data_IF_654259860256
#
_entry.id   IF_654259860256
#
_cell.length_a   1.000
_cell.length_b   1.000
_cell.length_c   1.000
_cell.angle_alpha   90.00
_cell.angle_beta   90.00
_cell.angle_gamma   90.00
#
_symmetry.space_group_name_H-M   'P 1'
#
loop_
_entity.id
_entity.type
_entity.pdbx_description
1 polymer ?
#
# COMPACT_ATOMS: atom_id res chain seq x y z
N UNK A 1 12.55 -7.98 -7.48
CA UNK A 1 12.21 -7.74 -5.97
C UNK A 1 10.25 -7.91 -6.10
N UNK A 2 9.96 -8.43 -5.18
CA UNK A 2 8.31 -8.62 -4.84
C UNK A 2 8.35 -7.62 -3.83
N UNK A 3 7.13 -6.57 -3.83
CA UNK A 3 6.53 -5.56 -3.20
C UNK A 3 5.00 -5.98 -2.75
N UNK A 4 5.08 -5.16 -1.55
CA UNK A 4 3.50 -5.16 -0.80
C UNK A 4 3.54 -3.74 -1.12
N UNK A 5 2.07 -3.41 -0.80
CA UNK A 5 1.57 -2.31 -1.54
C UNK A 5 0.47 -2.29 -0.13
N UNK A 6 0.54 -1.15 0.94
CA UNK A 6 -0.45 -1.30 2.77
C UNK A 6 -0.80 0.00 2.12
N UNK A 7 -2.56 -0.14 2.08
CA UNK A 7 -3.48 1.20 2.60
C UNK A 7 -3.97 0.82 3.87
N UNK A 8 -3.34 1.86 4.92
CA UNK A 8 -3.03 1.93 6.43
C UNK A 8 -4.81 2.70 6.40
N UNK A 9 -6.19 1.95 7.04
CA UNK A 9 -6.84 2.39 7.29
C UNK A 9 -7.18 2.15 8.91
N UNK A 10 -8.15 2.99 9.90
CA UNK A 10 -8.35 2.75 11.17
C UNK A 10 -8.76 1.39 11.48
N UNK A 11 -9.60 0.55 11.05
CA UNK A 11 -10.49 -0.51 10.76
C UNK A 11 -10.03 -1.57 10.51
N UNK A 12 -9.23 -1.11 8.95
CA UNK A 12 -9.18 -2.02 8.03
C UNK A 12 -7.54 -1.56 7.38
N UNK A 13 -6.77 -2.70 6.96
CA UNK A 13 -5.68 -2.52 6.11
C UNK A 13 -5.87 -3.41 4.90
N UNK A 14 -5.76 -2.86 3.59
CA UNK A 14 -5.96 -3.05 2.21
C UNK A 14 -4.23 -3.59 1.94
N UNK A 15 -4.17 -5.04 0.84
CA UNK A 15 -3.51 -5.33 0.89
C UNK A 15 -2.57 -5.33 -0.71
N UNK A 16 -1.59 -5.15 -1.57
CA UNK A 16 -1.41 -6.01 -2.94
C UNK A 16 0.21 -6.23 -2.80
N UNK A 17 -0.02 -6.97 -3.92
CA UNK A 17 1.33 -7.79 -4.24
C UNK A 17 1.74 -7.80 -5.24
N UNK A 18 3.14 -7.40 -5.73
CA UNK A 18 3.94 -7.30 -7.11
C UNK A 18 4.26 -8.57 -7.65
N UNK A 19 4.19 -8.72 -9.07
CA UNK A 19 5.04 -9.88 -9.44
C UNK A 19 6.44 -9.95 -9.22
N UNK A 20 7.30 -10.32 -9.45
CA UNK A 20 8.75 -10.79 -8.84
C UNK A 20 9.57 -9.90 -9.41
N UNK A 21 9.30 -9.22 -10.99
CA UNK A 21 9.88 -8.22 -11.79
C UNK A 21 9.48 -6.88 -11.67
N UNK A 22 8.35 -7.14 -10.32
CA UNK A 22 7.89 -5.07 -10.35
C UNK A 22 7.34 -4.54 -11.09
N UNK A 23 6.67 -5.13 -11.75
CA UNK A 23 5.98 -4.29 -13.35
C UNK A 23 4.12 -4.36 -12.64
N UNK A 24 3.70 -5.41 -12.02
CA UNK A 24 2.10 -5.05 -12.10
C UNK A 24 2.17 -5.32 -10.67
N UNK A 25 0.86 -4.42 -10.13
CA UNK A 25 0.22 -5.03 -8.97
C UNK A 25 -0.90 -5.56 -8.68
N UNK A 26 -1.48 -6.42 -8.09
CA UNK A 26 -2.60 -7.15 -7.83
C UNK A 26 -3.26 -7.05 -6.55
N UNK A 27 -4.53 -7.11 -6.24
CA UNK A 27 -4.92 -7.13 -5.02
C UNK A 27 -4.88 -8.46 -3.80
N UNK A 28 -4.94 -8.20 -3.00
CA UNK A 28 -4.00 -9.22 -2.34
C UNK A 28 -4.91 -9.82 -1.35
N UNK A 29 -5.25 -8.74 -0.44
CA UNK A 29 -5.78 -9.28 0.99
C UNK A 29 -6.32 -7.84 1.83
N UNK A 30 -7.51 -8.01 2.75
CA UNK A 30 -7.78 -6.86 3.76
C UNK A 30 -7.55 -7.70 5.04
N UNK A 31 -7.09 -7.20 6.07
CA UNK A 31 -6.40 -7.64 7.19
C UNK A 31 -7.47 -6.53 8.45
N UNK A 32 -7.58 -7.48 9.12
CA UNK A 32 -8.51 -6.28 10.41
C UNK A 32 -6.99 -5.31 11.01
N UNK A 33 -7.23 -4.36 11.27
CA UNK A 33 -5.83 -3.67 12.15
C UNK A 33 -6.49 -3.93 13.58
N UNK A 34 -5.72 -5.12 14.22
CA UNK A 34 -5.55 -5.66 15.65
C UNK A 34 -4.29 -6.03 15.63
N UNK A 35 -4.25 -6.71 16.71
CA UNK A 35 -2.92 -6.69 17.78
C UNK A 35 -2.14 -7.73 16.77
N UNK A 36 -2.88 -8.28 16.04
CA UNK A 36 -2.33 -9.54 15.29
C UNK A 36 -1.48 -9.44 13.52
N UNK A 37 -2.24 -7.83 13.55
CA UNK A 37 -1.86 -7.45 12.37
C UNK A 37 -0.29 -7.67 11.53
N UNK A 38 0.48 -7.08 12.61
CA UNK A 38 2.11 -7.26 12.41
C UNK A 38 2.60 -8.48 12.22
N UNK A 39 2.07 -9.19 13.00
CA UNK A 39 2.32 -11.06 12.82
C UNK A 39 2.12 -11.42 11.81
N UNK A 40 0.52 -11.15 10.80
CA UNK A 40 -0.02 -11.66 9.86
C UNK A 40 1.18 -10.73 8.59
N UNK A 41 1.16 -9.80 8.92
CA UNK A 41 1.95 -9.20 7.54
C UNK A 41 3.86 -9.50 7.45
N UNK A 42 4.39 -10.37 8.58
CA UNK A 42 5.49 -10.15 8.41
C UNK A 42 5.39 -12.49 8.37
N UNK A 43 4.29 -13.09 8.43
CA UNK A 43 4.23 -13.74 7.44
C UNK A 43 4.08 -14.40 5.87
N UNK A 44 3.56 -12.72 5.89
CA UNK A 44 3.11 -12.74 3.86
C UNK A 44 4.47 -12.43 3.05
N UNK A 45 5.02 -11.25 4.18
CA UNK A 45 6.61 -11.19 3.91
C UNK A 45 7.64 -12.42 3.92
N UNK A 46 7.55 -13.78 4.26
CA UNK A 46 8.46 -14.13 4.76
C UNK A 46 7.90 -15.41 3.43
N UNK A 47 6.62 -15.46 3.29
CA UNK A 47 5.46 -16.85 2.89
C UNK A 47 5.97 -16.25 1.03
N UNK A 48 5.73 -14.86 0.62
CA UNK A 48 5.70 -14.62 -0.38
C UNK A 48 7.06 -13.75 -1.23
N UNK A 49 8.11 -13.94 -0.08
CA UNK A 49 9.34 -13.19 -0.68
C UNK A 49 9.36 -12.20 -0.73
N UNK A 50 9.21 -11.05 -0.38
CA UNK A 50 8.54 -9.56 -0.03
C UNK A 50 10.30 -9.43 0.11
N UNK A 51 10.37 -8.44 -0.73
CA UNK A 51 11.90 -7.52 -0.79
C UNK A 51 11.55 -5.80 -0.24
N UNK A 52 10.23 -5.28 -0.15
CA UNK A 52 9.56 -4.07 -0.34
C UNK A 52 8.30 -3.80 -0.15
N UNK A 53 7.83 -3.06 0.90
CA UNK A 53 7.28 -2.64 1.32
C UNK A 53 6.52 -1.24 0.95
N UNK A 54 5.36 -0.90 0.27
CA UNK A 54 4.99 0.64 -0.05
C UNK A 54 3.75 0.84 1.18
N UNK A 55 3.84 1.85 1.80
CA UNK A 55 2.98 2.25 2.55
C UNK A 55 2.39 4.00 2.05
N UNK A 56 1.19 3.62 1.40
CA UNK A 56 0.41 5.07 1.58
C UNK A 56 0.33 6.23 2.47
N UNK A 57 0.34 7.30 2.02
CA UNK A 57 0.21 9.04 2.91
C UNK A 57 -0.37 9.54 2.29
N UNK A 58 -1.70 9.55 3.07
CA UNK A 58 -3.08 10.55 2.43
C UNK A 58 -2.36 11.60 2.96
N UNK A 59 -1.43 12.39 2.76
CA UNK A 59 -0.99 13.99 2.91
C UNK A 59 -2.34 14.93 2.54
N UNK A 60 -2.34 15.68 3.38
CA UNK A 60 -3.37 17.04 2.77
C UNK A 60 -2.46 18.24 1.85
N UNK A 61 -3.66 18.79 0.96
CA UNK A 61 -2.87 19.19 -0.34
C UNK A 61 -2.02 20.25 -0.07
N UNK A 62 -2.03 20.53 0.94
CA UNK A 62 -0.29 21.37 1.09
C UNK A 62 0.69 20.56 1.07
N UNK A 63 0.53 19.59 1.31
CA UNK A 63 1.98 18.47 1.73
C UNK A 63 1.90 18.41 3.46
N UNK A 64 1.34 18.89 4.29
CA UNK A 64 1.35 18.59 5.87
C UNK A 64 0.87 16.75 5.82
N UNK A 65 1.13 16.51 7.16
CA UNK A 65 0.65 15.10 7.48
C UNK A 65 -0.67 15.78 8.58
N UNK A 66 -1.56 14.96 7.64
CA UNK A 66 -2.92 14.94 8.82
C UNK A 66 -2.90 13.98 9.72
N UNK A 67 -4.09 13.29 10.39
CA UNK A 67 -4.03 12.49 11.05
C UNK A 67 -4.00 11.19 10.69
N UNK A 68 -4.98 10.77 9.54
CA UNK A 68 -4.45 9.46 9.05
C UNK A 68 -3.20 9.34 8.59
N UNK A 69 -2.03 10.10 7.80
CA UNK A 69 -1.07 10.25 7.58
C UNK A 69 -0.02 9.93 8.28
N UNK A 70 -0.02 10.80 9.72
CA UNK A 70 0.79 10.39 10.75
C UNK A 70 0.75 9.12 11.01
N UNK A 71 -0.64 8.70 11.31
CA UNK A 71 -1.05 7.08 11.75
C UNK A 71 -0.34 6.13 10.80
N UNK A 72 -0.25 5.91 9.38
CA UNK A 72 -0.23 5.62 9.06
C UNK A 72 1.56 5.27 8.57
N UNK A 73 2.53 6.77 9.13
CA UNK A 73 3.06 7.12 8.87
C UNK A 73 4.18 6.17 10.33
N UNK A 74 3.58 6.48 11.24
CA UNK A 74 3.85 5.03 12.67
C UNK A 74 3.72 4.12 12.45
N UNK A 75 2.86 3.28 11.54
CA UNK A 75 2.64 1.50 11.61
C UNK A 75 4.06 1.62 10.42
N UNK A 76 4.22 2.42 9.69
CA UNK A 76 5.06 1.67 8.77
C UNK A 76 6.68 1.90 9.19
N UNK A 77 6.77 2.55 10.55
CA UNK A 77 7.37 2.80 11.70
C UNK A 77 7.52 1.68 12.28
N UNK A 78 7.16 1.08 12.29
CA UNK A 78 6.32 -0.21 13.60
C UNK A 78 6.92 -1.64 12.83
N UNK A 79 6.59 -1.21 11.70
CA UNK A 79 6.62 -2.75 10.17
C UNK A 79 8.37 -2.58 10.23
N UNK A 80 9.02 -1.39 10.06
CA UNK A 80 10.67 -1.56 9.59
C UNK A 80 11.22 -2.01 10.93
N UNK A 81 10.70 -2.16 12.26
CA UNK A 81 11.15 -2.79 13.50
C UNK A 81 10.96 -3.60 13.52
N UNK A 82 9.87 -4.51 13.33
CA UNK A 82 9.67 -5.85 12.84
C UNK A 82 9.72 -6.90 12.32
N UNK A 83 9.80 -6.01 10.78
CA UNK A 83 10.42 -6.83 9.77
C UNK A 83 11.78 -6.45 9.36
N UNK A 84 13.10 -5.70 9.71
CA UNK A 84 13.93 -5.44 9.47
C UNK A 84 14.95 -5.58 8.25
N UNK A 85 14.12 -7.13 7.81
CA UNK A 85 14.73 -7.24 6.08
C UNK A 85 13.99 -6.27 5.10
N UNK A 86 12.76 -6.16 5.16
CA UNK A 86 11.80 -5.44 4.10
C UNK A 86 12.31 -4.24 4.11
N UNK A 87 12.51 -3.47 2.98
CA UNK A 87 12.64 -1.77 2.71
C UNK A 87 11.70 -1.56 3.05
N UNK A 88 10.88 -0.27 3.62
CA UNK A 88 9.95 0.62 3.81
C UNK A 88 9.77 1.46 2.81
N UNK A 89 8.97 1.71 2.23
CA UNK A 89 8.50 3.45 1.57
C UNK A 89 7.29 4.03 1.83
N UNK A 90 7.45 4.94 2.19
CA UNK A 90 6.45 5.76 2.02
C UNK A 90 5.81 6.63 0.57
N UNK A 91 4.66 6.29 0.36
CA UNK A 91 4.31 7.19 -1.11
C UNK A 91 3.39 8.05 -0.89
N UNK A 92 3.60 9.18 -1.36
CA UNK A 92 2.13 10.10 -1.09
C UNK A 92 1.20 9.83 -2.48
N UNK A 93 0.10 9.57 -1.50
CA UNK A 93 -1.36 9.12 -1.78
C UNK A 93 -1.27 10.06 -3.71
N UNK A 94 -1.20 11.46 -3.02
CA UNK A 94 -1.90 12.38 -3.93
C UNK A 94 -1.05 12.12 -5.55
N UNK A 95 -0.05 11.49 -5.80
CA UNK A 95 0.46 11.04 -6.82
C UNK A 95 -0.33 9.97 -7.84
N UNK A 96 -1.48 9.17 -7.07
CA UNK A 96 -2.49 8.53 -7.60
C UNK A 96 -3.22 9.59 -9.13
N UNK A 97 -3.75 8.53 -10.16
CA UNK A 97 -4.20 9.54 -11.01
C UNK A 97 -5.71 9.70 -10.79
N UNK A 98 -6.32 10.73 -11.12
CA UNK A 98 -7.79 11.00 -10.74
C UNK A 98 -9.04 10.06 -11.37
N UNK A 99 -8.62 9.11 -12.36
CA UNK A 99 -9.37 8.10 -12.77
C UNK A 99 -9.27 6.96 -11.81
N UNK A 100 -8.09 6.64 -11.17
CA UNK A 100 -8.65 5.85 -10.10
C UNK A 100 -9.10 6.35 -8.71
N UNK A 101 -8.89 7.31 -8.83
CA UNK A 101 -9.28 7.85 -7.60
C UNK A 101 -11.41 7.88 -7.99
N UNK A 102 -11.80 7.99 -8.64
CA UNK A 102 -13.29 7.96 -9.32
C UNK A 102 -13.18 6.62 -9.51
N UNK A 103 -12.73 5.61 -10.13
CA UNK A 103 -13.03 4.14 -9.46
C UNK A 103 -12.97 3.46 -8.68
N UNK A 104 -12.43 3.94 -7.30
CA UNK A 104 -11.86 3.42 -6.28
C UNK A 104 -13.90 4.08 -5.29
N UNK A 105 -14.26 5.12 -5.86
CA UNK A 105 -15.78 5.96 -5.29
C UNK A 105 -17.02 4.93 -5.90
N UNK A 106 -16.79 5.13 -7.39
CA UNK A 106 -17.25 3.95 -7.53
C UNK A 106 -17.81 2.56 -7.36
N UNK A 107 -16.64 1.88 -6.86
CA UNK A 107 -16.77 0.86 -6.20
C UNK A 107 -17.45 1.17 -4.79
N UNK A 108 -17.22 2.31 -4.52
CA UNK A 108 -17.12 2.46 -2.58
C UNK A 108 -18.88 2.70 -2.18
N UNK A 109 -19.84 2.11 -3.08
CA UNK A 109 -20.84 2.11 -2.76
C UNK A 109 -21.90 0.98 -2.22
N UNK A 110 -20.87 0.42 -1.74
CA UNK A 110 -21.74 -1.24 -1.82
C UNK A 110 -21.45 -1.83 -0.24
N UNK A 111 -22.33 -2.98 -0.03
CA UNK A 111 -21.90 -3.34 1.18
C UNK A 111 -20.30 -3.97 2.09
N UNK A 112 -20.64 -4.35 3.02
CA UNK A 112 -18.84 -4.54 4.05
C UNK A 112 -17.85 -5.17 3.33
N UNK A 113 -18.64 -6.37 2.19
CA UNK A 113 -17.50 -6.88 1.06
C UNK A 113 -17.10 -6.19 0.47
N UNK A 114 -17.72 -5.06 0.10
CA UNK A 114 -17.13 -4.33 -1.29
C UNK A 114 -16.21 -3.53 -0.79
N UNK A 115 -16.34 -3.08 0.70
CA UNK A 115 -15.50 -2.28 1.14
C UNK A 115 -13.79 -2.75 1.50
N UNK A 116 -13.77 -4.54 1.71
CA UNK A 116 -12.96 -5.07 1.62
C UNK A 116 -11.87 -4.90 0.09
N UNK A 117 -12.61 -5.26 -0.77
CA UNK A 117 -12.51 -4.97 -2.11
C UNK A 117 -11.94 -3.68 -2.58
N UNK A 118 -12.20 -2.49 -2.13
CA UNK A 118 -12.25 -1.34 -2.16
C UNK A 118 -10.48 -0.95 -1.86
N UNK A 119 -10.49 -1.47 0.05
CA UNK A 119 -8.92 -1.37 0.23
C UNK A 119 -8.17 -2.34 -0.42
N UNK A 120 -8.64 -3.41 -1.13
CA UNK A 120 -6.86 -3.56 -2.03
C UNK A 120 -6.70 -3.39 -3.23
N UNK A 121 -7.86 -2.33 -3.84
CA UNK A 121 -7.95 -2.28 -4.82
C UNK A 121 -7.16 -0.84 -4.77
N UNK A 122 -7.05 0.12 -3.54
CA UNK A 122 -6.91 0.89 -2.80
C UNK A 122 -5.52 0.74 -3.21
N UNK A 123 -4.95 -0.16 -2.09
CA UNK A 123 -3.64 -0.89 -1.96
C UNK A 123 -3.03 -1.15 -3.54
N UNK A 124 -3.81 -1.51 -4.36
CA UNK A 124 -3.33 -2.53 -5.55
C UNK A 124 -2.62 -0.84 -6.98
N UNK A 125 -3.46 0.53 -6.36
CA UNK A 125 -3.36 1.54 -7.36
C UNK A 125 -2.02 2.50 -6.60
N UNK A 126 -1.74 2.41 -5.33
CA UNK A 126 -0.97 2.55 -4.49
C UNK A 126 0.50 2.12 -5.14
N UNK A 127 0.18 0.76 -5.09
CA UNK A 127 1.62 0.03 -5.69
C UNK A 127 1.83 0.18 -6.87
N UNK A 128 1.03 0.27 -7.63
CA UNK A 128 1.43 0.35 -9.17
C UNK A 128 1.81 1.58 -9.68
N UNK A 129 0.99 2.97 -8.94
CA UNK A 129 1.77 4.29 -9.05
C UNK A 129 3.56 4.18 -8.30
N UNK A 130 3.77 3.43 -7.09
CA UNK A 130 4.94 3.29 -6.96
C UNK A 130 6.06 2.60 -7.84
N UNK A 131 5.34 1.38 -8.77
CA UNK A 131 6.20 0.67 -9.72
C UNK A 131 6.84 1.30 -11.07
N UNK A 132 5.15 1.67 -11.63
CA UNK A 132 5.69 2.72 -12.56
C UNK A 132 6.55 3.88 -12.36
N UNK A 133 6.70 4.75 -11.19
CA UNK A 133 7.69 5.33 -10.91
C UNK A 133 9.12 4.68 -10.94
N UNK A 134 9.34 3.40 -10.53
CA UNK A 134 10.72 2.63 -10.71
C UNK A 134 11.27 2.87 -12.02
N UNK A 135 10.59 2.04 -12.98
CA UNK A 135 10.64 2.20 -14.19
C UNK A 135 10.28 2.92 -15.08
N UNK A 136 9.98 4.57 -14.90
CA UNK A 136 10.25 5.96 -15.25
C UNK A 136 11.63 6.04 -15.08
N UNK A 137 12.19 5.81 -13.75
CA UNK A 137 13.61 6.33 -13.49
C UNK A 137 14.77 5.26 -14.18
N UNK A 138 14.36 4.08 -14.55
CA UNK A 138 15.32 3.48 -15.13
C UNK A 138 15.15 3.59 -16.83
N UNK A 139 14.01 4.05 -16.91
CA UNK A 139 14.36 4.71 -18.81
C UNK A 139 15.19 5.28 -18.60
N UNK A 140 14.64 6.67 -17.59
CA UNK A 140 15.56 8.25 -17.73
C UNK A 140 17.03 7.89 -17.25
N UNK A 141 17.54 6.83 -16.36
CA UNK A 141 18.66 6.97 -16.65
C UNK A 141 19.91 6.09 -17.82
N UNK A 142 18.70 6.00 -19.07
CA UNK A 142 19.28 5.22 -19.90
C UNK A 142 19.32 6.95 -21.00
#
# INVERSE_FOLDING_TARGET
MRWLGIDHGDGRIGLSISDELACLAHPYQTLQSDARVLAEISRIVERERIGGIVIGLPKNMDGTLGQSASKAKAFGDELARAIPAAKIIFWDERLTTVEAQRALRAAGKNTKQSKKIIDQVAAQILLQSYLDSLQWEQRGAQ
#
